data_IF_227301316409
#
_entry.id   IF_227301316409
#
_cell.length_a   1.000
_cell.length_b   1.000
_cell.length_c   1.000
_cell.angle_alpha   90.00
_cell.angle_beta   90.00
_cell.angle_gamma   90.00
#
_symmetry.space_group_name_H-M   'P 1'
#
loop_
_entity.id
_entity.type
_entity.pdbx_description
1 polymer ?
#
# COMPACT_ATOMS: atom_id res chain seq x y z
N UNK A 1 27.62 3.89 -49.75
CA UNK A 1 26.63 3.18 -49.61
C UNK A 1 26.96 2.65 -48.54
N UNK A 2 26.59 2.25 -47.43
CA UNK A 2 24.74 1.99 -46.96
C UNK A 2 24.43 0.55 -47.17
N UNK A 3 24.67 -0.14 -46.31
CA UNK A 3 23.36 -1.23 -45.96
C UNK A 3 24.50 -1.52 -44.68
N UNK A 4 23.55 -1.31 -43.11
CA UNK A 4 23.21 -1.84 -42.57
C UNK A 4 21.79 -2.16 -42.07
N UNK A 5 21.56 -3.43 -42.57
CA UNK A 5 20.26 -4.27 -42.35
C UNK A 5 19.76 -4.06 -40.89
N UNK A 6 18.88 -3.19 -40.54
CA UNK A 6 17.58 -3.10 -39.50
C UNK A 6 17.04 -3.80 -39.75
N UNK A 7 16.90 -5.03 -38.87
CA UNK A 7 15.82 -6.13 -38.45
C UNK A 7 14.65 -5.70 -37.32
N UNK A 8 13.74 -5.76 -37.60
CA UNK A 8 12.42 -5.10 -36.64
C UNK A 8 12.16 -6.24 -35.75
N UNK A 9 11.71 -5.98 -34.32
CA UNK A 9 10.64 -6.54 -34.63
C UNK A 9 10.18 -6.68 -32.46
N UNK A 10 8.92 -5.73 -32.52
CA UNK A 10 8.04 -6.18 -31.50
C UNK A 10 8.35 -5.00 -30.39
N UNK A 11 7.88 -3.79 -30.53
CA UNK A 11 7.52 -2.78 -29.62
C UNK A 11 5.76 -3.35 -29.06
N UNK A 12 5.79 -3.72 -27.74
CA UNK A 12 4.63 -4.02 -27.21
C UNK A 12 5.02 -2.90 -26.18
N UNK A 13 4.09 -1.90 -26.90
CA UNK A 13 2.84 -1.36 -25.99
C UNK A 13 2.60 -2.00 -24.43
N UNK A 14 3.50 -0.51 -23.19
CA UNK A 14 2.63 -0.97 -22.07
C UNK A 14 1.93 0.27 -21.96
N UNK A 15 0.62 0.28 -22.59
CA UNK A 15 -0.10 1.52 -22.16
C UNK A 15 -0.41 1.57 -21.10
N UNK A 16 0.45 3.09 -20.57
CA UNK A 16 -0.02 4.00 -19.41
C UNK A 16 -1.06 4.11 -19.24
N UNK A 17 -2.03 3.08 -18.68
CA UNK A 17 -3.62 3.37 -18.83
C UNK A 17 -3.77 4.82 -17.54
N UNK A 18 -3.85 5.86 -18.18
CA UNK A 18 -4.38 7.10 -17.61
C UNK A 18 -5.67 6.62 -17.45
N UNK A 19 -5.96 6.52 -16.05
CA UNK A 19 -7.63 6.38 -15.48
C UNK A 19 -7.92 7.58 -15.55
N UNK A 20 -8.07 8.17 -17.03
CA UNK A 20 -9.13 9.74 -16.91
C UNK A 20 -10.79 9.08 -16.38
N UNK A 21 -10.55 8.98 -14.86
CA UNK A 21 -12.03 8.98 -14.56
C UNK A 21 -12.98 10.14 -15.06
N UNK A 22 -13.66 9.83 -16.31
CA UNK A 22 -14.38 10.81 -16.76
C UNK A 22 -15.93 10.48 -16.16
N UNK A 23 -15.71 12.25 -15.42
CA UNK A 23 -17.28 12.75 -15.11
C UNK A 23 -18.27 12.37 -15.75
N UNK A 24 -19.28 11.04 -15.71
CA UNK A 24 -20.22 11.19 -16.29
C UNK A 24 -21.43 11.70 -15.17
N UNK A 25 -21.65 12.60 -14.57
CA UNK A 25 -22.72 13.53 -13.92
C UNK A 25 -24.25 12.78 -14.78
N UNK A 26 -24.77 11.58 -14.30
CA UNK A 26 -25.96 10.97 -14.85
C UNK A 26 -27.13 11.56 -13.69
N UNK A 27 -28.19 12.61 -14.27
CA UNK A 27 -28.68 12.90 -12.66
C UNK A 27 -29.75 11.71 -11.70
N UNK A 28 -29.53 11.13 -10.95
CA UNK A 28 -30.47 10.52 -10.28
C UNK A 28 -30.24 10.81 -8.71
N UNK A 29 -31.47 11.66 -8.26
CA UNK A 29 -31.25 12.30 -7.03
C UNK A 29 -31.86 10.77 -5.80
N UNK A 30 -30.76 11.19 -4.59
CA UNK A 30 -31.21 11.18 -3.31
C UNK A 30 -30.80 9.36 -3.13
N UNK A 31 -29.14 9.60 -3.02
CA UNK A 31 -28.44 8.70 -1.53
C UNK A 31 -27.49 9.16 -1.40
N UNK A 32 -26.75 10.10 -0.27
CA UNK A 32 -25.52 10.32 0.21
C UNK A 32 -25.39 8.35 0.21
N UNK A 33 -23.57 8.33 0.43
CA UNK A 33 -23.26 7.38 0.66
C UNK A 33 -22.62 7.55 1.73
N UNK A 34 -23.57 6.70 2.92
CA UNK A 34 -22.84 7.12 4.43
C UNK A 34 -22.62 5.56 4.42
N UNK A 35 -21.38 5.19 5.31
CA UNK A 35 -21.15 3.46 5.77
C UNK A 35 -20.71 4.59 7.26
N UNK A 36 -20.81 3.22 7.83
CA UNK A 36 -20.19 3.18 9.44
C UNK A 36 -19.42 2.65 9.56
N UNK A 37 -18.14 3.23 9.95
CA UNK A 37 -16.91 2.56 10.66
C UNK A 37 -16.99 2.68 12.22
N UNK A 38 -16.62 1.83 13.39
CA UNK A 38 -17.05 1.79 14.22
C UNK A 38 -18.04 2.82 15.22
N UNK A 39 -18.76 2.53 14.32
CA UNK A 39 -19.68 3.58 14.62
C UNK A 39 -20.19 5.22 14.29
N UNK A 40 -19.02 5.71 13.55
CA UNK A 40 -19.13 6.72 13.25
C UNK A 40 -19.52 6.81 11.64
N UNK A 41 -19.96 7.50 11.31
CA UNK A 41 -20.79 8.01 9.91
C UNK A 41 -19.59 8.53 9.25
N UNK A 42 -19.25 8.23 7.84
CA UNK A 42 -18.49 8.48 6.80
C UNK A 42 -19.04 8.28 5.48
N UNK A 43 -19.06 9.31 4.71
CA UNK A 43 -19.56 9.62 3.04
C UNK A 43 -20.20 10.91 3.39
N UNK A 44 -20.81 11.34 2.30
CA UNK A 44 -21.36 13.05 1.60
C UNK A 44 -21.94 13.25 3.40
N UNK A 45 -21.52 14.98 3.63
CA UNK A 45 -22.39 15.70 4.67
C UNK A 45 -21.53 15.33 5.97
N UNK A 46 -20.99 14.05 5.97
CA UNK A 46 -20.24 13.78 7.59
C UNK A 46 -18.21 14.39 7.46
N UNK A 47 -18.05 14.55 8.35
CA UNK A 47 -16.93 14.79 9.20
C UNK A 47 -15.77 14.12 8.47
N UNK A 48 -14.70 14.71 7.83
CA UNK A 48 -13.65 13.77 7.02
C UNK A 48 -13.34 12.83 7.90
N UNK A 49 -12.97 11.39 7.20
CA UNK A 49 -12.61 10.38 8.28
C UNK A 49 -10.96 10.27 7.87
N UNK A 50 -10.25 10.02 9.22
CA UNK A 50 -8.84 10.23 8.65
C UNK A 50 -8.41 9.35 9.08
N UNK A 51 -7.33 8.63 7.92
CA UNK A 51 -6.59 7.16 8.14
C UNK A 51 -4.82 7.48 9.07
N UNK A 52 -4.43 7.20 9.42
CA UNK A 52 -3.23 7.27 9.79
C UNK A 52 -2.44 6.14 9.53
N UNK A 53 -1.83 5.91 8.09
CA UNK A 53 -1.17 4.97 7.21
C UNK A 53 0.08 4.66 8.11
N UNK A 54 0.08 3.57 9.13
CA UNK A 54 1.21 3.17 9.89
C UNK A 54 2.02 1.95 8.70
N UNK A 55 1.28 1.23 8.19
CA UNK A 55 2.16 0.14 7.09
C UNK A 55 2.57 -0.54 7.47
N UNK A 56 4.41 -0.60 7.51
CA UNK A 56 5.41 -1.29 8.19
C UNK A 56 6.33 -0.23 8.78
N UNK A 57 5.81 1.28 8.78
CA UNK A 57 7.13 2.18 9.35
C UNK A 57 7.47 1.54 10.74
N UNK A 58 6.96 0.99 11.09
CA UNK A 58 7.39 0.40 12.96
C UNK A 58 8.81 -0.16 13.11
N UNK A 59 9.11 -0.95 11.83
CA UNK A 59 10.51 -1.88 11.39
C UNK A 59 10.25 -2.97 12.01
N UNK A 60 9.41 -3.82 12.26
CA UNK A 60 9.50 -5.33 13.09
C UNK A 60 9.21 -4.71 14.14
N UNK A 61 9.14 -3.95 15.19
CA UNK A 61 9.09 -3.51 16.75
C UNK A 61 7.66 -3.42 16.92
N UNK A 62 6.90 -4.10 17.72
CA UNK A 62 5.52 -3.91 18.46
C UNK A 62 5.97 -2.15 19.61
N UNK A 63 7.26 -1.92 19.76
CA UNK A 63 7.17 -1.07 21.00
C UNK A 63 6.73 0.76 19.79
N UNK A 64 7.34 0.47 18.85
CA UNK A 64 7.27 1.64 17.62
C UNK A 64 6.08 1.30 17.32
N UNK A 65 5.26 0.59 17.10
CA UNK A 65 3.95 0.56 16.17
C UNK A 65 3.00 0.49 17.46
N UNK A 66 3.34 0.60 18.56
CA UNK A 66 2.19 1.07 19.86
C UNK A 66 2.56 2.54 20.23
N UNK A 67 3.73 3.23 20.20
CA UNK A 67 4.08 4.62 20.24
C UNK A 67 3.60 5.47 19.09
N UNK A 68 3.25 4.41 17.64
CA UNK A 68 3.10 5.49 16.65
C UNK A 68 1.48 5.35 16.76
N UNK A 69 0.62 4.41 17.27
CA UNK A 69 -0.74 4.29 17.48
C UNK A 69 -1.01 5.45 18.66
N UNK A 70 -0.29 5.78 19.49
CA UNK A 70 -0.73 6.97 20.44
C UNK A 70 -0.47 8.13 19.65
N UNK A 71 0.98 8.57 19.23
CA UNK A 71 1.43 9.39 18.33
C UNK A 71 0.11 10.03 17.32
N UNK A 72 -0.30 9.27 16.18
CA UNK A 72 -1.56 9.23 15.51
C UNK A 72 -3.01 9.44 16.31
N UNK A 73 -3.29 8.91 17.57
CA UNK A 73 -4.31 9.42 18.96
C UNK A 73 -4.45 11.16 19.01
N UNK A 74 -3.08 11.45 19.35
CA UNK A 74 -2.63 12.16 19.64
C UNK A 74 -3.00 13.62 18.45
N UNK A 75 -2.86 12.96 17.35
CA UNK A 75 -3.07 14.49 16.35
C UNK A 75 -3.97 14.46 16.14
N UNK A 76 -5.23 13.35 15.90
CA UNK A 76 -6.83 13.53 15.99
C UNK A 76 -6.79 12.28 14.90
N UNK A 77 -6.21 11.64 14.44
CA UNK A 77 -6.59 10.45 13.42
C UNK A 77 -7.58 9.78 14.09
N UNK A 78 -8.18 9.58 13.05
CA UNK A 78 -9.66 8.62 13.61
C UNK A 78 -9.11 7.15 13.41
N UNK A 79 -8.38 6.66 12.81
CA UNK A 79 -8.14 5.35 13.43
C UNK A 79 -6.52 4.84 12.52
N UNK A 80 -6.15 3.84 13.19
CA UNK A 80 -4.55 3.80 12.26
C UNK A 80 -4.95 2.32 11.49
N UNK A 81 -3.80 2.08 10.24
CA UNK A 81 -3.80 0.86 9.34
C UNK A 81 -2.46 0.66 9.17
N UNK A 82 -2.26 -0.49 9.91
CA UNK A 82 -1.09 -1.43 9.36
C UNK A 82 -1.29 -2.23 8.56
N UNK A 83 -0.67 -3.11 7.85
CA UNK A 83 -0.23 -3.37 6.54
C UNK A 83 0.49 -5.12 6.74
N UNK A 84 -0.59 -6.16 6.49
CA UNK A 84 0.27 -7.71 6.54
C UNK A 84 -0.13 -8.00 5.38
N UNK A 85 0.92 -8.86 5.44
CA UNK A 85 1.53 -9.36 3.83
C UNK A 85 1.34 -10.91 3.95
N UNK A 86 0.89 -11.78 3.42
CA UNK A 86 1.73 -13.12 3.28
C UNK A 86 2.50 -12.95 1.36
N UNK A 87 3.78 -13.59 2.49
CA UNK A 87 4.77 -13.20 1.44
C UNK A 87 4.83 -14.06 0.31
N UNK A 88 4.54 -15.54 0.34
CA UNK A 88 4.30 -16.37 -0.31
C UNK A 88 3.33 -15.98 -1.22
N UNK A 89 2.34 -15.79 -1.01
CA UNK A 89 1.30 -15.63 -1.59
C UNK A 89 1.42 -14.01 -2.84
N UNK A 90 1.95 -13.41 -2.21
CA UNK A 90 2.03 -11.98 -2.92
C UNK A 90 3.15 -11.88 -3.36
N UNK A 91 4.30 -12.05 -3.45
CA UNK A 91 5.45 -12.36 -4.25
C UNK A 91 5.81 -14.28 -5.05
N UNK A 92 6.63 -13.86 -6.22
CA UNK A 92 7.22 -15.09 -6.93
C UNK A 92 8.49 -15.35 -5.78
N UNK A 93 8.73 -16.31 -6.12
CA UNK A 93 10.31 -16.79 -5.47
C UNK A 93 11.04 -16.03 -5.68
N UNK A 94 11.04 -15.75 -7.16
CA UNK A 94 12.71 -15.07 -7.62
C UNK A 94 12.57 -13.71 -7.02
N UNK A 95 11.38 -12.81 -6.93
CA UNK A 95 11.34 -11.55 -6.06
C UNK A 95 11.58 -11.28 -5.02
N UNK A 96 10.97 -12.58 -3.83
CA UNK A 96 11.76 -13.02 -2.62
C UNK A 96 12.89 -13.25 -2.16
N UNK A 97 13.66 -13.93 -3.42
CA UNK A 97 15.18 -14.35 -3.52
C UNK A 97 16.29 -13.28 -3.69
N UNK A 98 15.87 -11.83 -4.38
CA UNK A 98 16.54 -10.92 -5.24
C UNK A 98 17.23 -10.22 -3.89
N UNK A 99 18.38 -10.25 -4.22
CA UNK A 99 19.35 -9.63 -3.24
C UNK A 99 18.68 -8.12 -3.12
N UNK A 100 18.79 -7.79 -1.63
CA UNK A 100 18.60 -6.57 -0.77
C UNK A 100 19.67 -5.83 0.20
N UNK A 101 20.42 -4.93 -0.37
CA UNK A 101 21.56 -4.88 0.61
C UNK A 101 21.71 -3.57 0.61
N UNK A 102 20.57 -2.62 1.10
CA UNK A 102 20.52 -1.01 1.21
C UNK A 102 20.77 -0.97 3.35
N UNK A 103 21.37 0.35 3.57
CA UNK A 103 21.35 0.76 4.93
C UNK A 103 20.41 0.36 5.88
N UNK A 104 19.19 0.38 5.23
CA UNK A 104 17.79 -0.20 5.58
C UNK A 104 17.22 -1.30 5.42
N UNK A 105 18.13 -1.80 5.10
CA UNK A 105 18.26 -3.50 4.78
C UNK A 105 18.04 -4.32 6.22
N UNK A 106 17.09 -4.77 6.39
CA UNK A 106 17.13 -6.25 7.61
C UNK A 106 16.85 -7.55 7.43
N UNK A 107 18.01 -7.96 6.25
CA UNK A 107 18.22 -9.25 5.41
C UNK A 107 18.94 -9.03 4.28
N UNK A 108 19.39 -9.96 3.75
CA UNK A 108 20.36 -10.33 2.52
C UNK A 108 19.57 -9.88 1.42
N UNK A 109 18.18 -10.75 1.47
CA UNK A 109 17.31 -10.73 0.67
C UNK A 109 15.93 -9.94 0.44
N UNK A 110 14.93 -9.29 -0.42
CA UNK A 110 13.87 -8.83 0.07
C UNK A 110 13.00 -9.82 0.61
N UNK A 111 13.08 -10.64 0.86
CA UNK A 111 12.15 -11.77 1.13
C UNK A 111 12.39 -11.80 3.14
N UNK A 112 13.75 -12.13 3.34
CA UNK A 112 14.27 -11.57 4.63
C UNK A 112 14.05 -10.27 5.34
N UNK A 113 14.11 -9.08 3.95
CA UNK A 113 13.90 -7.52 4.73
C UNK A 113 12.40 -8.06 5.05
N UNK A 114 11.20 -8.41 4.08
CA UNK A 114 9.98 -8.39 4.17
C UNK A 114 9.67 -9.06 5.29
N UNK A 115 10.10 -10.70 5.65
CA UNK A 115 9.85 -10.92 6.80
C UNK A 115 10.53 -10.42 8.32
N UNK A 116 11.15 -9.84 8.25
CA UNK A 116 11.46 -9.29 9.50
C UNK A 116 10.73 -8.20 9.64
N UNK A 117 9.95 -7.16 8.59
CA UNK A 117 8.96 -6.32 9.17
C UNK A 117 7.64 -6.87 9.38
N UNK A 118 7.13 -8.22 9.30
CA UNK A 118 5.85 -8.85 8.94
C UNK A 118 5.81 -9.03 11.02
N UNK A 119 4.33 -8.71 11.68
CA UNK A 119 4.56 -9.09 12.84
C UNK A 119 3.76 -10.49 12.77
N UNK A 120 4.14 -11.33 13.96
CA UNK A 120 3.93 -12.80 14.05
C UNK A 120 2.35 -12.46 14.23
N UNK A 121 1.25 -13.94 14.44
CA UNK A 121 0.33 -13.80 14.79
C UNK A 121 0.11 -13.59 16.42
N UNK A 122 0.84 -13.74 17.19
CA UNK A 122 0.45 -13.29 18.69
C UNK A 122 0.65 -11.76 18.69
N UNK A 123 1.23 -10.90 17.46
CA UNK A 123 1.52 -9.43 17.36
C UNK A 123 -0.07 -8.66 17.20
N UNK A 124 -0.54 -9.31 16.72
CA UNK A 124 -1.87 -8.52 16.88
C UNK A 124 -2.92 -9.22 17.56
#
# INVERSE_FOLDING_TARGET
MLATQRGEHQHQNRRISFVLLRTVWCFGFGRALVMKISGRDVGDGHPVFVVAEIGQNHQGSLEVAKRMIVKAKELGADCVKFQKSCLTAKFTRNALLKPYSGANSWGSTYGEHKAFLEFSLEDY
#
